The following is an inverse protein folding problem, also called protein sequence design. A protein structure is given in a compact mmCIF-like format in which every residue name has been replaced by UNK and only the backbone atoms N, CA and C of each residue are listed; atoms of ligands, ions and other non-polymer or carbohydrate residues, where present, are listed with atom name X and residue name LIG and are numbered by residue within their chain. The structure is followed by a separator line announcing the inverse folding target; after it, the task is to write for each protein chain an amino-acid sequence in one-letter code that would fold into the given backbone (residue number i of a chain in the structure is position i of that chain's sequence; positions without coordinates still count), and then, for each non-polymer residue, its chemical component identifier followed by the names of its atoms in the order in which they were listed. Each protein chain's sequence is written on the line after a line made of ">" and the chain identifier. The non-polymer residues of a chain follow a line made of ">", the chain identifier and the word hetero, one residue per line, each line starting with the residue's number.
data_IF_664105885198
#
_entry.id   IF_664105885198
#
_cell.length_a   1.000
_cell.length_b   1.000
_cell.length_c   1.000
_cell.angle_alpha   90.00
_cell.angle_beta   90.00
_cell.angle_gamma   90.00
#
_symmetry.space_group_name_H-M   'P 1'
#
loop_
_entity.id
_entity.type
_entity.pdbx_description
1 polymer ?
#
# COMPACT_ATOMS: atom_id res chain seq x y z
N UNK A 1 23.85 -8.05 13.14
CA UNK A 1 22.95 -7.98 14.04
C UNK A 1 22.32 -9.58 14.51
N UNK A 2 22.14 -9.95 15.90
CA UNK A 2 21.42 -11.06 16.28
C UNK A 2 19.97 -10.74 16.31
N UNK A 3 18.85 -10.64 15.59
CA UNK A 3 17.59 -10.36 15.46
C UNK A 3 17.05 -11.21 16.24
N UNK A 4 17.52 -12.54 17.02
CA UNK A 4 16.47 -13.57 17.63
C UNK A 4 15.73 -14.10 17.00
N UNK A 5 14.83 -14.84 17.87
CA UNK A 5 13.48 -15.75 17.12
C UNK A 5 12.45 -14.60 16.34
N UNK A 6 12.66 -14.88 14.71
CA UNK A 6 11.67 -13.46 14.37
C UNK A 6 10.20 -14.23 13.37
N UNK A 7 9.01 -13.87 13.64
CA UNK A 7 7.95 -14.52 13.34
C UNK A 7 7.74 -13.64 11.85
N UNK A 8 7.43 -14.48 10.68
CA UNK A 8 7.05 -13.74 9.59
C UNK A 8 5.59 -14.00 9.34
N UNK A 9 5.09 -12.85 9.80
CA UNK A 9 3.30 -12.67 9.72
C UNK A 9 2.52 -12.62 8.25
N UNK A 10 1.97 -14.02 8.04
CA UNK A 10 1.38 -14.23 6.78
C UNK A 10 0.05 -14.44 6.69
N UNK A 11 -0.26 -14.62 5.49
CA UNK A 11 -1.90 -15.25 5.50
C UNK A 11 -2.56 -14.49 5.93
N UNK A 12 -3.21 -14.59 7.07
CA UNK A 12 -4.27 -13.99 7.51
C UNK A 12 -5.97 -13.89 6.94
N UNK A 13 -6.74 -13.38 7.33
CA UNK A 13 -8.06 -14.03 7.01
C UNK A 13 -8.65 -12.20 6.21
N UNK A 14 -8.21 -11.65 5.52
CA UNK A 14 -8.22 -10.65 4.74
C UNK A 14 -8.38 -11.26 3.10
N UNK A 15 -9.13 -10.91 2.31
CA UNK A 15 -9.40 -11.22 0.51
C UNK A 15 -7.88 -11.36 -0.14
N UNK A 16 -6.96 -10.78 0.72
CA UNK A 16 -5.46 -10.92 -0.14
C UNK A 16 -4.78 -11.75 0.42
N UNK A 17 -5.24 -12.93 0.89
CA UNK A 17 -4.27 -13.90 1.95
C UNK A 17 -3.77 -14.63 0.68
N UNK A 18 -3.92 -14.92 -0.40
CA UNK A 18 -2.75 -15.61 -1.00
C UNK A 18 -1.60 -14.83 -1.59
N UNK A 19 -2.28 -13.63 -1.64
CA UNK A 19 -0.52 -12.77 -1.76
C UNK A 19 0.10 -12.34 -1.18
N UNK A 20 -0.47 -11.95 0.64
CA UNK A 20 -0.03 -12.31 1.88
C UNK A 20 1.16 -13.94 1.84
N UNK A 21 0.40 -14.87 1.29
CA UNK A 21 1.22 -15.65 1.58
C UNK A 21 2.68 -16.36 1.28
N UNK A 22 2.17 -15.77 -0.31
CA UNK A 22 3.37 -15.82 -1.44
C UNK A 22 4.58 -14.57 -1.09
N UNK A 23 3.83 -13.23 -0.58
CA UNK A 23 5.10 -12.54 -0.02
C UNK A 23 5.55 -13.37 1.18
N UNK A 24 4.95 -13.41 2.11
CA UNK A 24 5.36 -14.01 3.26
C UNK A 24 6.65 -15.05 3.62
N UNK A 25 6.21 -16.21 2.16
CA UNK A 25 7.35 -17.53 2.29
C UNK A 25 8.66 -16.60 1.05
N UNK A 26 8.05 -15.53 0.39
CA UNK A 26 9.40 -15.08 -0.06
C UNK A 26 10.46 -14.38 1.14
N UNK A 27 10.08 -13.59 1.88
CA UNK A 27 10.76 -13.24 3.57
C UNK A 27 11.30 -13.97 3.76
N UNK A 28 10.22 -14.94 4.26
CA UNK A 28 10.66 -16.03 5.06
C UNK A 28 12.11 -16.83 4.83
N UNK A 29 12.32 -17.30 3.24
CA UNK A 29 13.46 -18.02 2.27
C UNK A 29 14.36 -16.64 2.71
N UNK A 30 13.86 -15.67 2.26
CA UNK A 30 14.62 -14.20 2.22
C UNK A 30 15.83 -14.28 3.42
N UNK A 31 14.81 -13.89 4.80
CA UNK A 31 15.78 -14.18 5.96
C UNK A 31 16.83 -14.95 6.93
N UNK A 32 16.05 -16.24 6.23
CA UNK A 32 16.46 -18.16 6.31
C UNK A 32 17.72 -17.86 5.64
N UNK A 33 18.25 -17.54 4.45
CA UNK A 33 19.26 -17.53 3.74
C UNK A 33 20.09 -16.38 4.03
N UNK A 34 19.76 -15.54 5.17
CA UNK A 34 20.60 -14.89 5.58
C UNK A 34 20.87 -15.35 7.05
N UNK A 35 20.72 -16.33 7.29
CA UNK A 35 20.73 -16.68 8.79
C UNK A 35 19.80 -16.37 9.67
N UNK A 36 19.14 -15.63 9.68
CA UNK A 36 17.89 -15.15 10.54
C UNK A 36 17.47 -16.72 11.01
N UNK A 37 17.07 -16.87 12.28
CA UNK A 37 16.19 -17.67 12.52
C UNK A 37 14.74 -17.35 12.75
N UNK A 38 14.11 -17.05 11.60
CA UNK A 38 12.61 -16.83 10.83
C UNK A 38 12.24 -18.22 10.78
N UNK A 39 10.87 -17.91 11.46
CA UNK A 39 9.43 -18.48 11.42
C UNK A 39 8.53 -17.83 10.39
N UNK A 40 7.18 -19.48 10.28
CA UNK A 40 5.87 -18.84 9.36
C UNK A 40 4.58 -18.75 10.55
N UNK A 41 4.43 -17.48 10.64
CA UNK A 41 3.30 -17.22 11.45
C UNK A 41 2.01 -16.81 10.70
N UNK A 42 0.88 -17.95 10.80
CA UNK A 42 -0.46 -17.44 10.40
C UNK A 42 -1.22 -17.44 11.53
N UNK A 43 -1.60 -15.82 11.66
CA UNK A 43 -2.61 -15.47 12.64
C UNK A 43 -4.26 -15.81 12.47
N UNK A 44 -4.25 -16.22 11.17
CA UNK A 44 -5.91 -17.49 10.78
C UNK A 44 -5.89 -18.57 11.64
N UNK A 45 -4.83 -18.82 11.69
CA UNK A 45 -4.21 -20.46 11.99
C UNK A 45 -3.73 -20.87 13.62
N UNK A 46 -3.65 -19.22 14.22
CA UNK A 46 -2.14 -19.30 15.77
C UNK A 46 -2.94 -17.95 16.07
N UNK A 47 -2.76 -17.93 17.58
CA UNK A 47 -3.39 -16.73 18.34
C UNK A 47 -1.85 -16.24 18.38
N UNK A 48 -2.30 -14.82 18.32
CA UNK A 48 -1.01 -13.65 18.46
C UNK A 48 0.19 -13.83 19.63
N UNK A 49 -0.93 -13.94 20.78
CA UNK A 49 -0.43 -14.24 22.12
C UNK A 49 0.75 -15.29 22.37
N UNK A 50 0.61 -16.70 21.02
CA UNK A 50 1.87 -16.94 21.11
C UNK A 50 2.99 -16.72 20.86
N UNK A 51 3.08 -15.43 19.98
CA UNK A 51 4.42 -15.09 19.80
C UNK A 51 5.16 -14.77 21.10
N UNK A 52 4.68 -14.07 21.94
CA UNK A 52 5.20 -13.96 23.84
C UNK A 52 5.41 -14.91 24.03
N UNK A 53 4.54 -16.19 24.38
CA UNK A 53 5.10 -17.75 24.81
C UNK A 53 6.08 -18.57 23.80
N UNK A 54 6.03 -18.35 22.64
CA UNK A 54 7.22 -18.80 22.29
C UNK A 54 7.90 -18.21 21.94
N UNK A 55 8.30 -17.22 22.97
CA UNK A 55 9.38 -16.54 22.81
C UNK A 55 10.12 -15.23 20.89
N UNK A 56 9.43 -15.20 20.07
CA UNK A 56 9.75 -14.57 18.89
C UNK A 56 9.58 -13.15 19.60
N UNK A 57 11.28 -12.44 19.55
CA UNK A 57 11.65 -11.13 19.64
C UNK A 57 11.20 -10.23 18.78
N UNK A 58 10.73 -10.44 17.36
CA UNK A 58 10.37 -9.36 16.76
C UNK A 58 9.34 -9.87 15.21
N UNK A 59 8.77 -9.20 14.77
CA UNK A 59 7.52 -9.92 13.90
C UNK A 59 8.37 -9.35 12.22
N UNK A 60 8.47 -9.88 11.55
CA UNK A 60 7.99 -9.11 9.56
C UNK A 60 6.87 -8.86 9.51
N UNK A 61 6.15 -7.79 9.01
CA UNK A 61 4.72 -8.34 8.71
C UNK A 61 4.38 -7.87 7.09
N UNK A 62 4.25 -9.49 7.17
CA UNK A 62 3.92 -9.79 5.14
C UNK A 62 2.23 -10.22 5.43
N UNK A 63 1.65 -9.69 6.27
CA UNK A 63 0.26 -9.32 5.83
C UNK A 63 -0.36 -8.34 4.88
N UNK A 64 -1.34 -8.50 4.10
CA UNK A 64 -1.98 -7.69 3.69
C UNK A 64 -3.48 -7.25 3.71
N UNK A 65 -3.87 -6.07 3.20
CA UNK A 65 -5.22 -5.52 3.52
C UNK A 65 -6.21 -5.24 5.16
N UNK A 66 -6.85 -5.81 5.44
CA UNK A 66 -7.39 -5.68 6.92
C UNK A 66 -6.91 -6.64 7.38
N UNK A 67 -6.78 -5.79 8.88
CA UNK A 67 -5.89 -7.18 10.21
C UNK A 67 -4.60 -7.29 9.35
N UNK A 68 -4.34 -6.52 8.28
CA UNK A 68 -2.60 -6.30 8.41
C UNK A 68 -2.29 -5.19 8.06
N UNK A 69 -2.84 -4.69 7.41
CA UNK A 69 -2.21 -3.20 6.90
C UNK A 69 -3.01 -1.88 7.73
N UNK A 70 -4.33 -2.45 8.47
CA UNK A 70 -5.53 -1.42 8.83
C UNK A 70 -4.83 -0.85 10.64
N UNK A 71 -3.49 -1.38 11.12
CA UNK A 71 -3.06 -1.25 12.51
C UNK A 71 -3.68 -1.97 13.84
N UNK A 72 -5.00 -2.94 13.18
CA UNK A 72 -5.07 -3.88 14.31
C UNK A 72 -4.48 -4.83 14.66
N UNK A 73 -3.12 -5.72 14.03
CA UNK A 73 -1.95 -6.13 14.17
C UNK A 73 -1.30 -5.46 14.64
N UNK A 74 -0.88 -4.95 14.37
CA UNK A 74 0.24 -3.34 15.08
C UNK A 74 -0.39 -3.19 16.36
N UNK A 75 -1.54 -2.76 16.80
CA UNK A 75 -1.96 -2.44 18.02
C UNK A 75 -2.07 -3.74 18.92
N UNK A 76 -2.24 -5.16 18.37
CA UNK A 76 -1.60 -6.23 19.07
C UNK A 76 -0.18 -6.50 19.61
N UNK A 77 0.64 -6.34 18.36
CA UNK A 77 2.07 -6.05 18.50
C UNK A 77 2.61 -5.01 19.47
N UNK A 78 2.20 -4.23 19.46
CA UNK A 78 2.14 -3.19 20.95
C UNK A 78 1.86 -3.79 22.08
N UNK A 79 0.50 -4.01 22.28
CA UNK A 79 0.50 -4.79 23.94
C UNK A 79 1.21 -5.92 24.40
N UNK A 80 1.41 -6.42 23.23
CA UNK A 80 2.34 -7.98 23.58
C UNK A 80 3.64 -7.06 23.92
N UNK A 81 4.48 -6.04 23.56
CA UNK A 81 5.63 -5.24 23.73
C UNK A 81 6.27 -6.35 22.66
N UNK A 82 5.88 -6.74 21.42
CA UNK A 82 6.95 -7.36 20.54
C UNK A 82 7.06 -6.14 19.29
N UNK A 83 8.42 -5.98 19.11
CA UNK A 83 8.64 -5.09 17.67
C UNK A 83 8.78 -5.70 16.71
N UNK A 84 8.18 -4.50 15.22
CA UNK A 84 7.45 -5.19 14.03
C UNK A 84 8.02 -4.51 13.08
N UNK A 85 8.01 -4.94 11.96
CA UNK A 85 8.56 -3.37 10.70
C UNK A 85 7.30 -2.78 10.57
N UNK A 86 7.78 -2.03 9.63
CA UNK A 86 6.61 -0.79 8.64
C UNK A 86 6.09 -0.02 10.02
N UNK A 87 4.92 0.76 9.86
CA UNK A 87 4.26 1.86 10.58
C UNK A 87 3.77 1.29 11.49
N UNK A 88 3.34 1.97 12.77
CA UNK A 88 2.20 1.65 13.77
C UNK A 88 1.24 1.85 13.30
N UNK A 89 0.27 1.96 14.87
CA UNK A 89 -0.97 1.88 14.89
C UNK A 89 -1.68 2.56 13.88
N UNK A 90 -1.72 3.91 14.25
CA UNK A 90 -1.87 5.28 13.68
C UNK A 90 -1.25 5.08 12.11
N UNK A 91 -0.13 5.04 11.26
CA UNK A 91 -0.10 5.52 10.30
C UNK A 91 -0.98 3.87 9.66
N UNK A 92 -0.83 3.06 9.85
CA UNK A 92 -1.58 1.94 9.20
C UNK A 92 -2.80 2.15 8.92
N UNK A 93 -3.75 2.60 10.34
CA UNK A 93 -5.04 2.65 10.03
C UNK A 93 -5.55 4.23 9.45
N UNK A 94 -4.70 5.37 8.96
CA UNK A 94 -4.69 6.49 8.52
C UNK A 94 -4.32 5.96 6.92
N UNK A 95 -3.10 5.41 6.63
CA UNK A 95 -2.88 4.57 5.66
C UNK A 95 -4.55 3.89 4.74
N UNK A 96 -4.78 3.32 5.32
CA UNK A 96 -5.64 2.18 4.48
C UNK A 96 -6.87 3.21 4.49
N UNK A 97 -7.79 4.11 5.37
CA UNK A 97 -8.24 4.39 5.13
C UNK A 97 -8.31 6.06 3.99
N UNK A 98 -8.41 5.57 2.76
CA UNK A 98 -7.94 6.52 1.70
C UNK A 98 -8.87 7.74 1.67
N UNK A 99 -9.88 7.86 2.47
CA UNK A 99 -10.75 9.32 2.28
C UNK A 99 -9.78 10.06 3.40
N UNK A 100 -9.47 9.74 5.03
CA UNK A 100 -8.98 10.30 6.22
C UNK A 100 -7.33 10.82 5.86
N UNK A 101 -6.75 9.67 4.96
CA UNK A 101 -5.60 10.02 4.03
C UNK A 101 -5.64 11.55 3.51
N UNK A 102 -6.38 11.36 2.25
CA UNK A 102 -6.17 12.21 1.12
C UNK A 102 -6.74 13.55 1.98
N UNK A 103 -7.70 13.21 2.91
CA UNK A 103 -8.03 14.73 3.43
C UNK A 103 -7.25 15.52 4.54
N UNK A 104 -6.43 14.64 5.27
CA UNK A 104 -4.83 15.34 5.46
C UNK A 104 -4.00 15.81 4.66
N UNK A 105 -3.97 15.17 3.79
CA UNK A 105 -2.86 15.71 2.60
C UNK A 105 -3.17 16.71 2.15
N UNK A 106 -4.54 17.17 1.89
CA UNK A 106 -5.22 18.63 1.09
C UNK A 106 -5.34 19.51 1.86
N UNK A 107 -5.29 19.18 3.70
CA UNK A 107 -5.05 20.10 4.58
C UNK A 107 -3.65 20.98 4.46
N UNK A 108 -2.59 19.95 4.36
CA UNK A 108 -1.30 20.16 4.46
C UNK A 108 -0.91 20.76 2.95
N UNK A 109 -1.71 20.95 1.81
CA UNK A 109 -1.33 21.43 0.57
C UNK A 109 -1.02 20.28 -0.05
N UNK A 110 -1.04 19.37 -0.42
CA UNK A 110 -0.33 18.12 -1.32
C UNK A 110 -1.61 17.88 -1.60
N UNK A 111 -1.25 17.53 -3.23
CA UNK A 111 -1.97 17.30 -4.55
C UNK A 111 -2.96 15.99 -4.55
N UNK A 112 -3.76 15.91 -4.15
CA UNK A 112 -4.15 14.63 -4.24
C UNK A 112 -5.65 14.93 -5.20
N UNK A 113 -6.75 13.78 -5.93
CA UNK A 113 -7.83 14.24 -6.67
C UNK A 113 -8.54 14.66 -5.77
N UNK A 114 -9.57 15.27 -6.15
CA UNK A 114 -10.49 16.21 -5.52
C UNK A 114 -11.84 14.78 -5.28
N UNK A 115 -12.26 14.92 -4.48
CA UNK A 115 -12.78 13.90 -3.77
C UNK A 115 -13.92 14.26 -3.07
N UNK A 116 -15.27 12.92 -3.17
CA UNK A 116 -16.01 13.03 -1.62
C UNK A 116 -16.24 12.02 -1.26
N UNK A 117 -17.00 11.83 0.20
CA UNK A 117 -17.61 10.98 0.87
C UNK A 117 -19.07 10.71 -0.27
N UNK A 118 -19.46 9.66 -0.43
CA UNK A 118 -20.65 8.90 -0.57
C UNK A 118 -21.52 7.96 0.46
N UNK A 119 -22.54 8.32 0.67
CA UNK A 119 -23.38 7.19 1.45
C UNK A 119 -24.74 6.90 0.71
N UNK A 120 -25.22 6.41 1.50
CA UNK A 120 -26.71 5.81 0.68
C UNK A 120 -27.59 6.61 0.33
N UNK A 121 -27.99 7.94 0.75
CA UNK A 121 -29.05 9.08 0.53
C UNK A 121 -27.79 10.33 0.30
N UNK A 122 -26.96 9.77 -0.57
CA UNK A 122 -25.96 10.83 -1.43
C UNK A 122 -26.44 10.93 -2.70
N UNK A 123 -27.14 12.37 -3.32
CA UNK A 123 -27.27 12.67 -4.45
C UNK A 123 -25.83 12.82 -5.54
N UNK A 124 -25.58 11.46 -6.46
CA UNK A 124 -24.61 10.64 -6.97
C UNK A 124 -24.56 12.10 -8.00
N UNK A 125 -25.80 12.32 -8.72
CA UNK A 125 -25.81 13.36 -10.35
C UNK A 125 -24.95 15.27 -9.64
N UNK A 126 -25.38 15.41 -8.03
CA UNK A 126 -24.75 16.32 -8.20
C UNK A 126 -23.64 15.79 -7.24
N UNK A 127 -22.75 15.29 -6.83
CA UNK A 127 -21.46 14.86 -6.79
C UNK A 127 -20.55 14.81 -8.12
N UNK A 128 -21.18 14.41 -9.08
CA UNK A 128 -20.77 14.34 -10.35
C UNK A 128 -20.48 15.23 -10.69
N UNK A 129 -21.72 16.06 -10.62
CA UNK A 129 -21.14 17.98 -11.14
C UNK A 129 -20.42 18.56 -10.37
N UNK A 130 -20.39 18.46 -9.15
CA UNK A 130 -19.28 19.30 -8.64
C UNK A 130 -17.57 18.64 -9.03
N UNK A 131 -17.60 17.56 -9.06
CA UNK A 131 -16.34 16.93 -9.11
C UNK A 131 -15.92 16.78 -10.67
N UNK A 132 -16.89 16.75 -11.34
CA UNK A 132 -16.94 16.85 -13.06
C UNK A 132 -16.10 15.17 -13.71
N UNK A 133 -17.37 14.99 -14.16
CA UNK A 133 -16.69 13.56 -14.72
C UNK A 133 -15.07 13.67 -16.05
N UNK A 134 -14.64 12.90 -16.11
CA UNK A 134 -14.78 11.09 -15.49
C UNK A 134 -14.32 11.05 -14.08
N UNK A 135 -14.99 10.42 -13.36
CA UNK A 135 -14.99 9.65 -11.69
C UNK A 135 -14.02 8.57 -11.66
N UNK A 136 -13.74 8.25 -10.19
CA UNK A 136 -13.58 6.90 -9.98
C UNK A 136 -14.05 6.67 -8.75
N UNK A 137 -15.47 5.33 -8.76
CA UNK A 137 -16.21 5.66 -7.45
C UNK A 137 -15.29 4.09 -7.19
N UNK A 138 -15.02 3.73 -5.53
CA UNK A 138 -14.01 3.22 -4.83
C UNK A 138 -14.30 3.11 -3.33
N UNK A 139 -14.66 1.91 -2.50
CA UNK A 139 -14.27 1.13 -1.01
C UNK A 139 -12.75 1.86 -0.88
N UNK A 140 -13.20 2.56 0.33
CA UNK A 140 -12.32 3.94 1.11
C UNK A 140 -11.28 2.84 1.68
N UNK A 141 -11.75 1.51 2.31
CA UNK A 141 -10.60 0.82 2.85
C UNK A 141 -9.76 -0.61 2.23
N UNK A 142 -10.05 -0.69 1.17
CA UNK A 142 -10.06 -1.97 0.58
C UNK A 142 -9.04 -1.97 -0.65
N UNK A 143 -7.80 -2.97 -0.54
CA UNK A 143 -6.84 -2.48 -1.50
C UNK A 143 -7.04 -3.62 -2.93
N UNK A 144 -5.96 -3.59 -3.66
CA UNK A 144 -5.91 -4.48 -4.87
C UNK A 144 -6.74 -3.96 -5.98
N UNK A 145 -7.41 -2.92 -6.30
CA UNK A 145 -8.64 -2.72 -7.13
C UNK A 145 -9.94 -3.13 -7.05
N UNK A 146 -10.49 -3.85 -5.51
CA UNK A 146 -11.40 -4.72 -5.23
C UNK A 146 -12.91 -3.30 -5.06
N UNK A 147 -13.98 -3.61 -6.17
CA UNK A 147 -14.90 -2.39 -6.16
C UNK A 147 -15.02 -0.89 -6.53
N UNK A 148 -13.38 -1.00 -7.66
CA UNK A 148 -13.15 0.32 -8.30
C UNK A 148 -13.41 0.05 -9.33
N UNK A 149 -14.42 1.64 -9.97
CA UNK A 149 -14.90 1.89 -11.35
C UNK A 149 -14.84 2.85 -11.67
N UNK A 150 -14.34 3.02 -12.90
CA UNK A 150 -14.00 4.14 -13.85
C UNK A 150 -15.38 4.74 -14.36
N UNK A 151 -15.81 6.36 -13.61
CA UNK A 151 -17.54 6.31 -14.35
C UNK A 151 -17.61 7.56 -15.07
N UNK A 152 -17.73 6.90 -16.71
CA UNK A 152 -17.45 8.43 -17.45
C UNK A 152 -18.65 8.89 -18.25
N UNK A 153 -19.99 8.46 -17.33
CA UNK A 153 -21.34 8.80 -17.64
C UNK A 153 -21.92 8.92 -16.14
N UNK A 154 -22.68 9.66 -16.07
CA UNK A 154 -23.79 10.01 -14.80
C UNK A 154 -24.62 8.76 -14.78
N UNK A 155 -24.81 8.23 -15.62
CA UNK A 155 -26.19 6.62 -15.42
C UNK A 155 -25.29 5.66 -15.01
N UNK A 156 -23.84 5.34 -14.76
CA UNK A 156 -23.21 4.10 -14.19
C UNK A 156 -22.95 4.78 -12.97
N UNK A 157 -23.26 5.39 -12.20
CA UNK A 157 -22.95 6.15 -10.98
C UNK A 157 -23.60 5.12 -9.58
N UNK A 158 -25.03 4.91 -10.20
CA UNK A 158 -25.31 4.05 -9.20
C UNK A 158 -24.84 2.65 -9.28
N UNK A 159 -24.35 1.89 -10.25
CA UNK A 159 -24.17 0.88 -10.38
C UNK A 159 -22.56 0.25 -9.72
N UNK A 160 -22.50 1.51 -9.82
CA UNK A 160 -20.61 1.85 -9.45
C UNK A 160 -20.56 1.81 -7.67
N UNK A 161 -21.41 2.61 -7.32
CA UNK A 161 -21.63 3.05 -5.49
C UNK A 161 -21.88 1.56 -5.42
N UNK A 162 -22.87 1.00 -6.22
CA UNK A 162 -23.34 -0.52 -5.55
C UNK A 162 -22.60 -1.49 -5.47
N UNK A 163 -21.92 -1.48 -6.33
CA UNK A 163 -20.50 -2.53 -6.28
C UNK A 163 -19.64 -2.37 -5.44
N UNK A 164 -19.00 -0.89 -4.94
CA UNK A 164 -18.30 -0.40 -4.11
C UNK A 164 -18.79 -0.61 -2.57
N UNK A 165 -20.07 -0.37 -2.35
CA UNK A 165 -20.60 -0.79 -0.92
C UNK A 165 -20.68 -2.69 -0.81
N UNK A 166 -20.44 -3.47 -1.91
CA UNK A 166 -20.39 -4.33 -1.16
C UNK A 166 -18.77 -5.01 -0.86
N UNK A 167 -18.15 -3.97 -0.77
CA UNK A 167 -16.77 -4.58 -0.40
C UNK A 167 -16.04 -3.56 0.97
N UNK A 168 -16.98 -2.38 0.89
CA UNK A 168 -16.61 -1.73 2.38
C UNK A 168 -18.02 -0.49 2.12
N UNK A 169 -18.14 -0.27 3.23
CA UNK A 169 -19.47 0.49 4.02
C UNK A 169 -18.99 1.90 3.62
N UNK A 170 -17.84 2.21 3.57
CA UNK A 170 -17.23 3.34 3.24
C UNK A 170 -16.57 3.65 1.76
N UNK A 171 -17.51 4.42 1.28
CA UNK A 171 -17.15 4.65 -0.40
C UNK A 171 -17.43 6.16 -0.72
N UNK A 172 -16.21 6.46 -1.31
CA UNK A 172 -15.92 7.84 -2.03
C UNK A 172 -15.84 7.85 -3.86
N UNK A 173 -16.13 8.94 -4.11
CA UNK A 173 -15.70 9.59 -5.47
C UNK A 173 -14.63 10.34 -5.38
N UNK A 174 -14.26 10.59 -6.76
CA UNK A 174 -12.93 11.07 -7.11
C UNK A 174 -12.26 11.47 -8.33
N UNK A 175 -12.10 12.52 -8.64
CA UNK A 175 -11.74 12.62 -10.19
C UNK A 175 -11.06 12.14 -10.43
N UNK A 176 -11.28 11.47 -11.75
CA UNK A 176 -10.20 10.31 -12.72
C UNK A 176 -9.14 11.31 -13.16
N UNK A 177 -7.52 10.87 -12.51
CA UNK A 177 -6.67 11.48 -13.36
C UNK A 177 -6.26 10.92 -14.59
N UNK A 178 -5.69 11.71 -15.76
CA UNK A 178 -5.73 10.61 -16.89
C UNK A 178 -3.90 11.06 -17.23
N UNK A 179 -3.25 9.92 -17.33
CA UNK A 179 -1.97 9.92 -17.36
C UNK A 179 -1.34 8.98 -16.76
N UNK A 180 0.05 8.87 -16.79
CA UNK A 180 1.06 7.73 -16.74
C UNK A 180 0.83 7.86 -14.71
N UNK A 181 0.77 6.09 -14.59
CA UNK A 181 1.51 6.38 -12.93
C UNK A 181 2.30 5.95 -12.26
N UNK A 182 2.77 6.20 -11.54
CA UNK A 182 3.96 6.00 -10.54
C UNK A 182 3.98 5.40 -9.67
N UNK A 183 4.79 5.04 -8.90
CA UNK A 183 5.04 4.76 -7.81
C UNK A 183 6.23 4.90 -6.85
N UNK A 184 6.54 5.05 -5.35
CA UNK A 184 7.68 5.96 -4.81
C UNK A 184 7.59 4.86 -3.44
N UNK A 185 8.54 3.55 -3.72
CA UNK A 185 9.12 2.67 -2.36
C UNK A 185 10.12 3.39 -1.85
N UNK A 186 9.42 3.45 -0.52
CA UNK A 186 10.53 4.14 1.07
C UNK A 186 10.64 3.08 1.69
N UNK A 187 11.69 3.11 1.87
CA UNK A 187 12.95 2.03 2.78
C UNK A 187 13.50 2.99 3.70
N UNK A 188 13.70 3.19 5.23
CA UNK A 188 13.96 3.81 6.13
C UNK A 188 14.19 5.40 5.71
N UNK A 189 13.09 5.68 5.79
CA UNK A 189 12.90 7.21 5.42
C UNK A 189 13.75 8.12 4.31
N UNK A 190 13.82 7.15 3.27
CA UNK A 190 14.08 7.54 1.96
C UNK A 190 13.50 6.62 0.86
N UNK A 191 13.23 7.86 -0.08
CA UNK A 191 12.70 7.35 -1.26
C UNK A 191 14.18 6.78 -2.45
N UNK A 192 12.85 4.93 -2.84
CA UNK A 192 13.76 4.46 -3.97
C UNK A 192 13.58 4.75 -5.28
N UNK A 193 14.21 4.35 -6.39
CA UNK A 193 13.86 5.11 -7.79
C UNK A 193 12.03 5.17 -8.08
N UNK A 194 11.59 6.18 -8.49
CA UNK A 194 10.82 5.44 -8.85
C UNK A 194 10.25 4.47 -9.72
N UNK A 195 9.13 3.90 -10.10
CA UNK A 195 8.69 2.91 -11.48
C UNK A 195 7.33 3.28 -12.09
N UNK A 196 7.53 3.78 -13.18
CA UNK A 196 6.08 4.01 -13.84
C UNK A 196 5.44 2.86 -14.27
N UNK A 197 4.30 2.70 -13.82
CA UNK A 197 3.44 1.32 -13.84
C UNK A 197 2.56 2.00 -15.73
N UNK A 198 2.51 1.16 -16.34
CA UNK A 198 2.11 0.75 -17.69
C UNK A 198 1.35 -0.32 -17.92
N UNK A 199 -0.17 -0.17 -17.27
CA UNK A 199 -0.98 -1.37 -17.43
C UNK A 199 -1.58 -1.53 -18.52
N UNK A 200 -1.81 -2.68 -19.17
CA UNK A 200 -2.83 -2.79 -20.01
C UNK A 200 -4.39 -1.92 -20.04
N UNK A 201 -4.67 -1.09 -21.44
CA UNK A 201 -5.76 -0.29 -21.35
C UNK A 201 -5.73 0.69 -20.06
N UNK A 202 -4.93 1.32 -18.97
CA UNK A 202 -4.64 1.77 -17.90
C UNK A 202 -5.75 1.14 -17.16
N UNK A 203 -5.66 0.12 -17.01
CA UNK A 203 -6.29 -1.05 -16.02
C UNK A 203 -5.02 -2.06 -14.72
N UNK A 204 -4.85 -1.17 -14.37
CA UNK A 204 -3.86 -1.71 -13.34
C UNK A 204 -4.89 -2.18 -12.02
N UNK A 205 -5.41 -3.51 -12.65
CA UNK A 205 -6.23 -4.29 -11.37
C UNK A 205 -5.55 -5.51 -11.09
N UNK A 206 -6.14 -5.98 -9.99
CA UNK A 206 -5.83 -7.17 -9.47
C UNK A 206 -5.13 -8.26 -9.97
N UNK A 207 -5.59 -8.52 -11.08
CA UNK A 207 -5.29 -9.51 -12.16
C UNK A 207 -3.91 -9.20 -12.78
N UNK A 208 -3.33 -8.15 -13.15
CA UNK A 208 -2.58 -7.18 -13.62
C UNK A 208 -1.78 -6.79 -13.12
N UNK A 209 -1.88 -7.22 -11.30
CA UNK A 209 -0.99 -6.72 -10.39
C UNK A 209 -0.03 -7.77 -9.86
N UNK A 210 -0.37 -9.02 -10.33
CA UNK A 210 -0.03 -10.78 -9.74
C UNK A 210 -0.49 -11.26 -10.33
N UNK A 211 -0.84 -11.62 -11.44
CA UNK A 211 -1.03 -12.77 -12.32
C UNK A 211 -1.10 -13.09 -13.93
N UNK A 212 -0.54 -11.77 -14.15
CA UNK A 212 0.17 -11.12 -15.95
C UNK A 212 1.22 -10.78 -15.80
N UNK A 213 1.54 -10.96 -17.06
CA UNK A 213 3.25 -10.18 -17.39
C UNK A 213 2.77 -9.23 -18.31
N UNK A 214 1.89 -8.51 -18.74
CA UNK A 214 0.85 -7.58 -19.42
C UNK A 214 1.48 -6.56 -19.20
N UNK A 215 1.31 -5.69 -17.57
CA UNK A 215 2.00 -5.10 -16.97
C UNK A 215 3.23 -4.40 -17.28
N UNK A 216 4.01 -3.40 -17.74
CA UNK A 216 5.32 -3.28 -18.08
C UNK A 216 5.85 -2.15 -16.76
N UNK A 217 7.57 -2.13 -16.01
CA UNK A 217 7.36 -1.74 -15.20
C UNK A 217 8.26 -0.98 -15.53
N UNK A 218 8.98 0.61 -15.88
CA UNK A 218 9.99 1.24 -15.88
C UNK A 218 11.02 1.36 -14.97
N UNK A 219 11.84 1.21 -14.22
CA UNK A 219 12.98 1.22 -13.62
C UNK A 219 14.56 1.15 -14.06
N UNK A 220 15.08 2.55 -14.74
CA UNK A 220 14.19 4.18 -14.52
C UNK A 220 13.22 4.14 -14.86
N UNK A 221 12.56 5.29 -14.09
CA UNK A 221 11.30 5.44 -14.71
C UNK A 221 10.91 6.65 -15.98
N UNK A 222 11.62 6.81 -16.33
CA UNK A 222 11.90 7.81 -17.91
C UNK A 222 11.68 9.20 -17.50
N UNK A 223 11.30 9.84 -16.30
CA UNK A 223 11.42 10.83 -15.75
C UNK A 223 13.00 11.69 -16.21
N UNK A 224 12.91 13.13 -16.35
CA UNK A 224 14.48 13.98 -15.73
C UNK A 224 14.19 13.74 -14.73
N UNK A 225 16.03 13.51 -14.18
CA UNK A 225 15.93 13.58 -13.12
C UNK A 225 15.69 14.63 -11.70
N UNK A 226 15.77 15.69 -11.64
CA UNK A 226 14.88 16.73 -11.66
C UNK A 226 13.58 16.87 -11.10
N UNK A 227 12.98 16.27 -11.82
CA UNK A 227 11.39 16.11 -11.74
C UNK A 227 11.26 14.40 -10.51
N UNK A 228 11.84 14.01 -10.89
CA UNK A 228 11.94 12.46 -10.32
C UNK A 228 12.01 12.67 -8.66
N UNK A 229 13.11 13.77 -8.58
CA UNK A 229 13.70 13.90 -7.31
C UNK A 229 12.33 14.75 -6.44
N UNK A 230 11.43 15.29 -7.37
CA UNK A 230 10.86 16.33 -6.40
C UNK A 230 9.89 15.34 -6.28
N UNK A 231 9.37 14.44 -7.22
CA UNK A 231 8.47 13.40 -6.64
C UNK A 231 8.68 12.28 -5.37
N UNK A 232 10.11 11.99 -5.17
CA UNK A 232 10.15 10.99 -4.73
C UNK A 232 9.88 12.30 -3.27
N UNK A 233 10.31 13.50 -3.02
CA UNK A 233 10.09 14.21 -1.94
C UNK A 233 8.98 14.38 -1.72
N UNK A 234 8.02 14.78 -2.42
CA UNK A 234 7.06 14.38 -2.24
C UNK A 234 6.32 13.07 -1.88
N UNK A 235 6.19 12.10 -2.19
CA UNK A 235 6.01 11.13 -1.54
C UNK A 235 6.33 10.36 -0.11
N UNK A 236 7.67 11.14 0.43
CA UNK A 236 8.16 10.94 1.32
C UNK A 236 7.79 12.19 2.56
N UNK A 237 7.30 13.13 1.82
CA UNK A 237 6.50 13.97 2.65
C UNK A 237 4.62 13.20 3.10
N UNK A 238 4.27 12.76 1.99
CA UNK A 238 3.26 12.38 2.23
C UNK A 238 3.23 11.10 2.44
N UNK A 239 4.25 10.33 3.06
CA UNK A 239 4.10 9.15 4.06
C UNK A 239 4.24 9.52 5.19
N UNK A 240 5.36 10.40 5.74
CA UNK A 240 5.42 10.50 7.11
C UNK A 240 4.05 11.60 7.64
N UNK A 241 3.32 12.85 6.52
CA UNK A 241 2.26 13.18 6.94
C UNK A 241 1.34 12.07 7.35
N UNK A 242 1.05 10.88 6.70
CA UNK A 242 0.48 9.96 7.25
C UNK A 242 0.90 9.09 8.81
N UNK A 243 1.76 9.77 9.34
CA UNK A 243 1.95 8.98 10.41
C UNK A 243 2.82 7.40 10.40
N UNK A 244 3.15 7.57 8.28
CA UNK A 244 3.56 6.20 8.31
C UNK A 244 5.16 5.98 8.80
N UNK A 245 6.43 5.05 8.72
CA UNK A 245 7.07 4.74 9.19
C UNK A 245 8.09 3.75 8.67
N UNK A 246 9.26 3.66 8.60
CA UNK A 246 10.27 2.50 8.05
C UNK A 246 10.14 2.15 6.76
N UNK A 247 9.12 1.78 6.23
CA UNK A 247 9.30 0.93 4.99
C UNK A 247 7.61 1.01 4.10
N UNK A 248 7.16 0.90 3.28
CA UNK A 248 5.90 1.18 2.12
C UNK A 248 6.25 1.73 1.05
N UNK A 249 4.92 2.58 0.28
CA UNK A 249 4.47 2.84 -0.93
C UNK A 249 3.81 3.59 -0.91
N UNK A 250 4.35 4.92 -1.67
CA UNK A 250 3.23 5.56 -2.23
C UNK A 250 2.91 5.67 -3.59
N UNK A 251 1.44 5.40 -4.45
CA UNK A 251 1.24 5.50 -5.58
C UNK A 251 0.51 6.85 -5.85
N UNK A 252 1.32 7.66 -7.39
CA UNK A 252 0.81 9.01 -7.83
C UNK A 252 0.66 8.36 -8.85
N UNK A 253 -0.57 9.56 -10.04
CA UNK A 253 -0.50 9.38 -11.74
C UNK A 253 -0.01 11.44 -11.86
N UNK A 254 0.49 11.52 -12.60
CA UNK A 254 1.29 12.67 -13.39
C UNK A 254 -0.33 13.13 -14.52
N UNK A 255 -0.93 14.31 -14.69
CA UNK A 255 -1.65 14.68 -15.88
C UNK A 255 -1.01 14.60 -16.53
N UNK A 256 -2.09 15.24 -17.53
CA UNK A 256 -1.49 15.92 -19.03
C UNK A 256 -0.53 17.10 -18.79
N UNK A 257 -0.67 17.72 -18.00
CA UNK A 257 0.12 19.01 -17.38
C UNK A 257 1.51 18.72 -17.31
N UNK A 258 2.11 17.23 -16.56
CA UNK A 258 2.49 16.89 -15.65
C UNK A 258 2.63 16.77 -14.51
N UNK A 259 1.77 17.50 -13.75
CA UNK A 259 1.18 17.55 -12.35
C UNK A 259 1.21 16.47 -11.50
N UNK A 260 1.86 16.16 -10.63
CA UNK A 260 1.17 15.14 -9.58
C UNK A 260 0.35 14.88 -8.71
N UNK A 261 -0.45 13.81 -8.85
CA UNK A 261 -1.68 13.44 -7.74
C UNK A 261 -1.58 12.49 -7.17
N UNK A 262 -1.18 12.37 -5.88
CA UNK A 262 -1.17 11.57 -4.57
C UNK A 262 -2.73 10.53 -4.48
N UNK A 263 -1.80 9.55 -4.65
CA UNK A 263 -3.36 8.46 -4.83
C UNK A 263 -3.90 7.64 -3.63
N UNK A 264 -2.74 6.79 -2.97
CA UNK A 264 -2.84 6.41 -1.93
C UNK A 264 -1.62 5.95 -1.07
N UNK A 265 -1.68 5.46 0.29
CA UNK A 265 -0.49 4.61 0.71
C UNK A 265 -0.25 3.26 0.99
N UNK A 266 0.68 2.68 0.94
CA UNK A 266 0.84 1.10 1.14
C UNK A 266 1.73 1.02 1.98
N UNK A 267 1.40 0.66 3.52
CA UNK A 267 2.07 0.26 4.73
C UNK A 267 2.92 -1.21 4.70
N UNK A 268 2.34 -2.28 3.92
CA UNK A 268 2.76 -3.40 3.72
C UNK A 268 2.71 -3.72 2.39
N UNK A 269 3.43 -3.43 1.49
CA UNK A 269 3.18 -3.31 0.25
C UNK A 269 4.12 -4.66 0.06
N UNK A 270 3.15 -5.41 -1.18
CA UNK A 270 4.23 -6.92 -1.23
C UNK A 270 4.91 -7.00 -1.78
N UNK A 271 5.37 -8.29 -1.65
CA UNK A 271 6.88 -8.75 -1.32
C UNK A 271 7.15 -10.06 -2.81
N UNK A 272 6.50 -10.42 -3.07
CA UNK A 272 6.65 -11.34 -4.26
C UNK A 272 7.47 -10.52 -5.55
N UNK A 273 8.06 -11.86 -6.45
CA UNK A 273 8.74 -11.83 -7.05
C UNK A 273 8.32 -10.12 -8.04
N UNK A 274 7.35 -9.95 -8.59
CA UNK A 274 6.89 -9.32 -9.57
C UNK A 274 6.46 -7.91 -8.95
N UNK A 275 6.59 -7.41 -7.30
CA UNK A 275 6.39 -6.72 -6.32
C UNK A 275 7.47 -5.60 -6.71
N UNK A 276 6.89 -4.58 -6.34
CA UNK A 276 7.62 -2.86 -6.58
C UNK A 276 8.74 -2.36 -5.74
N UNK A 277 8.13 -2.88 -4.64
CA UNK A 277 9.50 -2.31 -3.48
C UNK A 277 10.81 -3.11 -3.98
N UNK A 278 10.53 -4.18 -4.09
CA UNK A 278 11.73 -5.27 -4.10
C UNK A 278 12.48 -4.93 -5.58
N UNK A 279 11.89 -4.82 -6.60
CA UNK A 279 12.25 -3.70 -8.24
C UNK A 279 12.87 -2.60 -7.83
N UNK A 280 12.17 -1.65 -7.45
CA UNK A 280 13.05 -0.48 -7.04
C UNK A 280 14.32 -0.59 -5.81
N UNK A 281 14.71 -1.39 -5.03
CA UNK A 281 15.65 -1.72 -4.62
C UNK A 281 16.53 -2.38 -5.11
N UNK A 282 16.16 -3.54 -6.33
CA UNK A 282 17.25 -3.75 -6.99
C UNK A 282 18.07 -2.89 -7.90
N UNK A 283 17.54 -1.67 -8.50
CA UNK A 283 17.88 -0.59 -9.45
C UNK A 283 18.56 0.51 -8.80
N UNK A 284 18.86 -0.21 -7.34
CA UNK A 284 19.81 0.65 -6.67
C UNK A 284 21.21 -0.30 -6.23
N UNK A 285 20.97 -1.38 -6.79
CA UNK A 285 21.98 -2.41 -5.88
C UNK A 285 21.39 -3.28 -4.65
N UNK A 286 20.84 -3.12 -4.24
CA UNK A 286 19.89 -3.94 -2.96
C UNK A 286 19.77 -5.25 -3.60
N UNK A 287 20.14 -6.37 -3.40
CA UNK A 287 19.11 -7.50 -3.30
C UNK A 287 17.97 -7.77 -2.64
N UNK A 288 17.62 -8.72 -2.99
CA UNK A 288 15.71 -9.05 -2.22
C UNK A 288 16.31 -9.28 -0.88
N UNK A 289 17.42 -10.34 -0.62
CA UNK A 289 17.31 -10.97 0.90
C UNK A 289 18.07 -9.75 1.94
N UNK A 290 18.87 -8.61 1.42
CA UNK A 290 19.18 -7.35 1.53
C UNK A 290 18.14 -6.63 2.05
N UNK A 291 17.52 -6.29 1.19
CA UNK A 291 15.76 -5.79 1.38
C UNK A 291 15.86 -6.33 2.47
N UNK A 292 14.87 -7.30 2.81
CA UNK A 292 14.20 -7.81 3.42
C UNK A 292 14.76 -7.34 5.25
N UNK A 293 16.12 -8.03 4.83
CA UNK A 293 17.25 -8.04 6.43
C UNK A 293 16.97 -6.35 6.84
N UNK A 294 16.82 -5.73 6.05
CA UNK A 294 17.03 -4.11 6.24
C UNK A 294 15.59 -3.20 6.50
N UNK A 295 14.72 -3.96 6.36
CA UNK A 295 12.83 -3.74 6.76
C UNK A 295 13.26 -4.52 7.88
N UNK A 296 13.90 -5.91 8.22
CA UNK A 296 13.70 -6.42 9.45
C UNK A 296 14.61 -5.11 10.84
N UNK A 297 15.57 -4.98 10.13
CA UNK A 297 16.74 -3.75 10.95
C UNK A 297 15.40 -2.68 11.65
N UNK A 298 14.54 -2.50 11.31
CA UNK A 298 13.92 -1.23 11.50
C UNK A 298 12.70 -1.18 11.96
N UNK A 299 13.05 -2.91 12.46
CA UNK A 299 11.54 -3.11 13.82
C UNK A 299 11.53 -2.11 15.09
N UNK A 300 10.12 -1.92 14.89
CA UNK A 300 10.15 -0.61 16.70
C UNK A 300 8.59 -1.65 17.07
N UNK A 301 8.79 -0.65 18.48
CA UNK A 301 7.41 -0.68 19.14
C UNK A 301 6.64 0.63 19.66
N UNK A 302 5.60 1.42 19.23
CA UNK A 302 5.59 2.68 19.42
C UNK A 302 6.06 3.44 18.52
#
# INVERSE_FOLDING_TARGET
>A
MNPGKVAVLLGGKSAEREISLMSGTGVLKALQAKGVDAHAFDPAERDLFDLKREGYARCFIALHGRGGEDGTVQGALEVLGVPYTGSGVLGSALAMDKLRCKLLWRAEGLPTPPHESLHADSDLRAVAKRLGLPLVVKPVSEGSSFGVTKVYETRALDEAYALAVNYDRAVMAEKLIEGPEYTASIVDDAALPLIRIEAPQGNYDYRNKYFTDDTKYLCPCGLPAPKEEALKALALRAFKLAGCTGWGRIDLMLDAQGDPWLLEVNTSPGMTGHSLVPMAARAVGISYEELCVKILEGSHVG
#
